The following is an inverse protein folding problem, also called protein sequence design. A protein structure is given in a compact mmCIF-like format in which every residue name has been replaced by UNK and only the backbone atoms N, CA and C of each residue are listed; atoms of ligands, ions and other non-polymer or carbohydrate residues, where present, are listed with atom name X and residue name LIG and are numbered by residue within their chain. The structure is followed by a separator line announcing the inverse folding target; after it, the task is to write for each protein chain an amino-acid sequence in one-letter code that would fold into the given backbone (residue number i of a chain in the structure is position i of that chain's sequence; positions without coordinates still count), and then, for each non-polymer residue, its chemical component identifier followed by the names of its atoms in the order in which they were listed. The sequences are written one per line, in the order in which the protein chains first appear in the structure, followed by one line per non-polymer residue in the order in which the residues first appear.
data_IF_789444419500
#
_entry.id   IF_789444419500
#
_cell.length_a   1.000
_cell.length_b   1.000
_cell.length_c   1.000
_cell.angle_alpha   90.00
_cell.angle_beta   90.00
_cell.angle_gamma   90.00
#
_symmetry.space_group_name_H-M   'P 1'
#
loop_
_entity.id
_entity.type
_entity.pdbx_description
1 polymer ?
#
# COMPACT_ATOMS: atom_id res chain seq x y z
N UNK A 1 -4.98 1.53 -17.03
CA UNK A 1 -5.30 0.98 -15.63
C UNK A 1 -4.90 1.03 -14.30
N UNK A 2 -3.44 0.36 -13.76
CA UNK A 2 -2.79 0.57 -13.10
C UNK A 2 -2.64 1.92 -12.50
N UNK A 3 -1.58 2.80 -13.43
CA UNK A 3 -1.71 4.01 -12.57
C UNK A 3 -2.34 5.01 -11.97
N UNK A 4 -3.85 4.44 -12.40
CA UNK A 4 -5.47 5.10 -11.40
C UNK A 4 -5.34 4.47 -10.61
N UNK A 5 -5.59 3.45 -10.51
CA UNK A 5 -5.43 2.49 -8.47
C UNK A 5 -4.51 2.78 -7.78
N UNK A 6 -2.80 2.86 -8.73
CA UNK A 6 -2.22 3.54 -7.68
C UNK A 6 -2.26 4.70 -7.11
N UNK A 7 -2.58 5.54 -7.93
CA UNK A 7 -3.38 7.38 -7.41
C UNK A 7 -4.16 7.03 -6.47
N UNK A 8 -5.25 6.11 -6.47
CA UNK A 8 -6.37 5.80 -5.94
C UNK A 8 -5.91 5.42 -3.96
N UNK A 9 -4.87 4.65 -4.44
CA UNK A 9 -4.00 4.13 -3.23
C UNK A 9 -3.82 5.08 -2.43
N UNK A 10 -2.79 5.82 -3.31
CA UNK A 10 -2.88 7.58 -2.33
C UNK A 10 -4.02 8.88 -2.09
N UNK A 11 -4.81 8.61 -2.74
CA UNK A 11 -6.01 9.63 -2.38
C UNK A 11 -6.89 9.16 -1.68
N UNK A 12 -7.42 7.87 -1.33
CA UNK A 12 -8.06 7.45 -0.39
C UNK A 12 -7.78 7.67 1.03
N UNK A 13 -6.30 7.61 1.69
CA UNK A 13 -6.13 8.00 2.52
C UNK A 13 -5.78 9.00 3.06
N UNK A 14 -5.88 9.87 2.15
CA UNK A 14 -5.65 11.59 2.13
C UNK A 14 -7.28 11.63 2.68
N UNK A 15 -8.15 11.65 1.71
CA UNK A 15 -9.46 11.97 2.23
C UNK A 15 -10.51 11.42 2.94
N UNK A 16 -9.96 10.16 3.28
CA UNK A 16 -10.79 9.59 3.82
C UNK A 16 -10.62 8.86 5.90
N UNK A 17 -9.01 8.64 5.73
CA UNK A 17 -8.76 8.25 6.81
C UNK A 17 -8.82 8.52 7.85
N UNK A 18 -9.24 9.37 8.36
CA UNK A 18 -9.85 10.45 9.79
C UNK A 18 -11.25 10.45 10.04
N UNK A 19 -12.17 10.71 8.70
CA UNK A 19 -13.38 10.72 8.76
C UNK A 19 -14.26 9.04 8.96
N UNK A 20 -13.31 8.06 8.41
CA UNK A 20 -14.01 6.87 7.62
C UNK A 20 -12.83 5.79 7.71
N UNK A 21 -11.90 5.63 9.03
CA UNK A 21 -11.14 4.71 9.14
C UNK A 21 -11.65 3.17 8.34
N UNK A 22 -12.63 2.63 9.03
CA UNK A 22 -13.31 1.22 8.19
C UNK A 22 -13.53 1.59 6.39
N UNK A 23 -14.13 2.53 5.94
CA UNK A 23 -14.04 2.37 4.74
C UNK A 23 -12.54 2.80 4.16
N UNK A 24 -11.75 3.37 4.28
CA UNK A 24 -10.20 3.61 4.50
C UNK A 24 -9.39 1.91 3.84
N UNK A 25 -9.78 1.26 4.63
CA UNK A 25 -9.16 -0.17 4.86
C UNK A 25 -9.90 -1.02 3.69
N UNK A 26 -10.91 -0.74 3.39
CA UNK A 26 -12.03 -1.75 2.46
C UNK A 26 -11.80 -1.20 1.27
N UNK A 27 -11.83 0.20 1.02
CA UNK A 27 -11.12 1.01 -0.44
C UNK A 27 -9.82 0.42 -0.83
N UNK A 28 -8.81 0.83 0.15
CA UNK A 28 -7.38 0.02 -0.03
C UNK A 28 -7.66 -1.16 -0.51
N UNK A 29 -8.05 -2.09 0.46
CA UNK A 29 -8.11 -3.77 0.16
C UNK A 29 -8.79 -3.91 -1.13
N UNK A 30 -9.93 -3.34 -1.47
CA UNK A 30 -10.47 -3.59 -2.75
C UNK A 30 -9.49 -3.41 -4.25
N UNK A 31 -8.81 -1.56 -3.78
CA UNK A 31 -8.06 -1.71 -5.27
C UNK A 31 -6.64 -2.79 -4.94
N UNK A 32 -6.13 -2.95 -3.39
CA UNK A 32 -5.62 -4.53 -4.14
C UNK A 32 -5.30 -5.67 -4.26
N UNK A 33 -7.01 -6.07 -4.47
CA UNK A 33 -7.49 -7.12 -5.23
C UNK A 33 -8.13 -6.97 -6.54
N UNK A 34 -8.14 -5.67 -6.61
CA UNK A 34 -8.39 -5.23 -8.28
C UNK A 34 -6.52 -5.37 -8.95
N UNK A 35 -5.62 -4.51 -8.89
CA UNK A 35 -4.68 -4.78 -8.80
C UNK A 35 -4.10 -6.22 -8.89
N UNK A 36 -4.16 -6.93 -8.25
CA UNK A 36 -3.69 -8.06 -8.52
C UNK A 36 -4.59 -8.89 -9.29
N UNK A 37 -5.88 -8.87 -9.74
CA UNK A 37 -6.56 -9.42 -10.80
C UNK A 37 -6.16 -8.99 -11.91
N UNK A 38 -5.72 -7.33 -11.98
CA UNK A 38 -5.55 -7.34 -13.62
C UNK A 38 -4.66 -8.17 -14.00
N UNK A 39 -3.32 -8.51 -13.00
CA UNK A 39 -2.10 -9.74 -13.59
C UNK A 39 -2.14 -10.41 -12.66
N UNK A 40 -2.82 -11.63 -12.44
CA UNK A 40 -2.88 -12.44 -11.25
C UNK A 40 -1.09 -13.10 -11.41
N UNK A 41 -0.39 -13.19 -10.76
CA UNK A 41 0.65 -14.35 -9.94
C UNK A 41 0.86 -14.90 -8.82
N UNK A 42 1.35 -15.43 -8.66
CA UNK A 42 1.97 -16.03 -7.39
C UNK A 42 2.72 -15.15 -7.00
N UNK A 43 3.47 -15.19 -7.59
CA UNK A 43 5.06 -13.98 -7.03
C UNK A 43 4.60 -13.00 -6.96
N UNK A 44 3.69 -12.06 -7.47
CA UNK A 44 3.28 -10.76 -7.12
C UNK A 44 2.11 -10.92 -5.91
N UNK A 45 1.61 -11.96 -5.50
CA UNK A 45 0.86 -12.10 -4.17
C UNK A 45 1.39 -12.16 -3.03
N UNK A 46 2.58 -12.95 -3.21
CA UNK A 46 3.64 -12.81 -2.31
C UNK A 46 4.25 -11.94 -1.96
N UNK A 47 4.96 -11.08 -3.17
CA UNK A 47 5.50 -9.72 -2.90
C UNK A 47 4.25 -8.75 -2.25
N UNK A 48 3.12 -8.79 -2.70
CA UNK A 48 2.45 -7.95 -1.44
C UNK A 48 2.29 -8.48 -0.33
N UNK A 49 2.14 -9.84 0.14
CA UNK A 49 1.96 -9.90 1.62
C UNK A 49 3.31 -9.88 2.17
N UNK A 50 4.54 -9.93 1.55
CA UNK A 50 5.27 -9.51 2.35
C UNK A 50 5.59 -8.00 2.45
N UNK A 51 5.53 -7.33 1.41
CA UNK A 51 5.45 -5.67 1.79
C UNK A 51 4.29 -5.35 2.29
N UNK A 52 3.04 -5.90 2.48
CA UNK A 52 2.07 -5.73 3.54
C UNK A 52 2.55 -5.94 4.99
N UNK A 53 3.45 -6.96 5.10
CA UNK A 53 4.30 -6.84 6.52
C UNK A 53 5.22 -6.28 7.19
N UNK A 54 6.54 -6.19 6.22
CA UNK A 54 7.52 -5.91 6.42
C UNK A 54 7.38 -4.22 5.78
N UNK A 55 6.65 -2.90 5.25
CA UNK A 55 6.83 -2.15 5.06
C UNK A 55 6.36 -1.01 6.40
N UNK A 56 5.18 -1.84 6.97
CA UNK A 56 4.34 -1.53 8.44
C UNK A 56 5.64 -1.47 9.91
N UNK A 57 6.41 -2.69 9.45
CA UNK A 57 7.30 -2.88 10.78
C UNK A 57 8.94 -1.71 10.36
N UNK A 58 9.06 -1.47 8.70
CA UNK A 58 10.33 -0.34 8.92
C UNK A 58 9.49 0.84 9.29
N UNK A 59 8.59 0.94 8.77
CA UNK A 59 7.61 2.32 9.71
C UNK A 59 7.85 2.43 11.23
N UNK A 60 7.12 1.22 11.99
CA UNK A 60 7.07 1.27 13.40
C UNK A 60 8.13 1.75 14.04
N UNK A 61 9.11 0.77 13.34
CA UNK A 61 10.69 0.97 14.07
C UNK A 61 11.23 2.48 13.92
N UNK A 62 10.74 3.23 12.56
CA UNK A 62 11.07 4.39 12.22
C UNK A 62 10.35 5.25 13.44
N UNK A 63 9.14 5.43 13.85
CA UNK A 63 8.13 5.70 14.90
C UNK A 63 8.58 5.65 16.32
N UNK A 64 8.87 4.72 16.62
CA UNK A 64 9.86 4.18 17.94
C UNK A 64 10.94 5.01 18.34
N UNK A 65 11.56 5.82 17.02
CA UNK A 65 13.19 5.75 17.25
C UNK A 65 12.78 7.37 17.06
N UNK A 66 11.39 8.08 16.92
CA UNK A 66 10.79 9.53 17.12
C UNK A 66 10.76 10.21 15.53
N UNK A 67 11.09 9.06 14.47
CA UNK A 67 11.02 9.94 13.44
C UNK A 67 9.87 10.76 12.81
N UNK A 68 8.62 10.11 13.11
CA UNK A 68 7.78 11.03 12.83
C UNK A 68 6.50 10.23 13.95
N UNK A 69 5.11 10.89 13.86
CA UNK A 69 4.40 10.28 14.23
C UNK A 69 3.25 10.52 13.05
N UNK A 70 1.82 9.65 13.57
CA UNK A 70 0.36 9.74 13.17
C UNK A 70 -0.30 10.03 14.47
N UNK A 71 -1.51 10.87 13.68
CA UNK A 71 -2.18 11.58 14.54
C UNK A 71 -3.94 10.99 14.42
N UNK A 72 -3.88 9.81 13.76
CA UNK A 72 -4.69 8.88 13.48
C UNK A 72 -4.59 7.66 14.24
N UNK A 73 -6.01 7.05 14.69
CA UNK A 73 -5.90 5.79 15.97
C UNK A 73 -5.11 4.69 15.34
N UNK A 74 -3.96 4.05 16.32
CA UNK A 74 -3.00 3.60 16.02
C UNK A 74 -2.74 2.29 16.82
N UNK A 75 -1.67 1.37 16.05
CA UNK A 75 -1.00 0.09 17.02
C UNK A 75 0.27 0.28 16.19
N UNK A 76 0.84 -0.18 17.66
CA UNK A 76 2.68 0.46 17.64
C UNK A 76 3.08 1.27 16.52
N UNK A 77 1.89 2.77 17.13
CA UNK A 77 2.46 3.77 16.38
C UNK A 77 2.35 4.05 14.84
N UNK A 78 1.70 2.95 14.14
CA UNK A 78 0.93 2.52 13.07
C UNK A 78 -0.55 2.69 12.67
N UNK A 79 -1.42 3.24 11.91
CA UNK A 79 -2.62 3.35 11.61
C UNK A 79 -2.99 2.09 10.80
N UNK A 80 -4.16 1.32 10.73
CA UNK A 80 -4.67 -0.24 10.49
C UNK A 80 -4.59 0.01 9.09
N UNK A 81 -4.88 1.48 8.33
CA UNK A 81 -4.68 1.11 6.75
C UNK A 81 -3.47 0.88 5.84
N UNK A 82 -2.36 1.53 6.98
CA UNK A 82 -0.84 0.92 6.42
C UNK A 82 -0.53 0.35 5.74
N UNK A 83 -0.91 -0.99 6.18
CA UNK A 83 0.01 -2.18 5.90
C UNK A 83 -1.18 -2.28 4.23
N UNK A 84 -2.12 -1.69 3.78
CA UNK A 84 -2.69 -2.15 2.74
C UNK A 84 -2.03 -1.16 1.69
N UNK A 85 -1.63 0.24 1.94
CA UNK A 85 -0.99 0.85 1.21
C UNK A 85 0.37 0.20 0.65
N UNK A 86 1.28 -0.47 1.49
CA UNK A 86 2.45 -0.92 1.49
C UNK A 86 2.78 -2.27 0.59
N UNK A 87 1.47 -2.99 0.79
CA UNK A 87 0.88 -4.02 -0.23
C UNK A 87 0.85 -3.66 -1.73
N UNK A 88 -0.35 -2.48 -2.04
CA UNK A 88 -0.33 -2.06 -3.01
C UNK A 88 0.63 -1.07 -3.90
N UNK A 89 1.61 -0.41 -3.06
CA UNK A 89 2.68 0.08 -3.32
C UNK A 89 3.64 -0.72 -3.69
N UNK A 90 3.63 -1.99 -3.59
CA UNK A 90 4.31 -3.54 -3.71
C UNK A 90 4.36 -3.55 -5.52
N UNK A 91 2.87 -3.99 -5.57
CA UNK A 91 2.78 -4.25 -7.38
C UNK A 91 2.72 -3.03 -7.99
N UNK A 92 2.63 -1.73 -7.58
CA UNK A 92 2.84 -0.62 -8.38
C UNK A 92 3.86 -0.60 -8.75
N UNK A 93 5.45 -0.91 -8.35
CA UNK A 93 6.57 -0.97 -8.21
C UNK A 93 6.79 -1.98 -9.31
N UNK A 94 6.43 -3.11 -8.94
CA UNK A 94 6.54 -4.14 -9.90
C UNK A 94 6.22 -4.01 -11.49
N UNK A 95 5.04 -3.26 -11.47
CA UNK A 95 4.25 -2.90 -12.75
C UNK A 95 5.34 -1.61 -13.43
N UNK A 96 5.89 -0.83 -12.62
CA UNK A 96 6.43 0.68 -13.29
C UNK A 96 7.73 0.07 -13.93
N UNK A 97 8.76 -0.89 -12.73
CA UNK A 97 10.00 -1.96 -12.99
C UNK A 97 9.39 -2.69 -14.82
N UNK A 98 8.35 -3.33 -14.94
CA UNK A 98 7.85 -3.84 -16.57
C UNK A 98 8.06 -2.70 -17.40
N UNK A 99 7.18 -1.11 -17.29
CA UNK A 99 7.17 -0.36 -18.16
C UNK A 99 8.60 -0.06 -18.73
N UNK A 100 9.45 0.30 -17.35
CA UNK A 100 10.64 0.83 -17.65
C UNK A 100 11.76 -0.22 -18.87
N UNK A 101 11.67 -1.54 -18.10
CA UNK A 101 12.22 -2.81 -18.91
C UNK A 101 11.55 -2.74 -20.42
N UNK A 102 10.39 -2.12 -20.90
CA UNK A 102 10.00 -1.99 -22.05
C UNK A 102 10.27 -1.34 -22.82
N UNK A 103 10.99 -0.11 -22.37
CA UNK A 103 11.87 0.97 -22.96
C UNK A 103 13.57 0.91 -23.29
N UNK A 104 13.62 -0.06 -22.14
CA UNK A 104 15.27 -0.08 -22.49
C UNK A 104 15.77 -1.88 -22.98
N UNK A 105 14.70 -2.24 -23.85
CA UNK A 105 15.03 -3.77 -24.38
C UNK A 105 15.11 -3.27 -26.34
#
# INVERSE_FOLDING_TARGET
MTCSLALATLLVPAFLRIQYPALTILALAVIGVLMLAIKWNKRNALLYLAIFVSGPIAESISIYFGAWSYNDSTYFGIPFWLPFVWGNASLYIVRVKALIDSFTA
#
